data_IF_391993294324
#
_entry.id   IF_391993294324
#
_cell.length_a   1.000
_cell.length_b   1.000
_cell.length_c   1.000
_cell.angle_alpha   90.00
_cell.angle_beta   90.00
_cell.angle_gamma   90.00
#
_symmetry.space_group_name_H-M   'P 1'
#
loop_
_entity.id
_entity.type
_entity.pdbx_description
1 polymer ?
#
# COMPACT_ATOMS: atom_id res chain seq x y z
N UNK A 1 9.62 -25.94 74.63
CA UNK A 1 8.61 -25.15 75.00
C UNK A 1 7.86 -24.14 73.75
N UNK A 2 7.68 -24.17 72.52
CA UNK A 2 6.51 -23.40 72.05
C UNK A 2 7.40 -22.41 71.19
N UNK A 3 7.55 -22.69 70.15
CA UNK A 3 8.03 -22.10 68.97
C UNK A 3 7.11 -20.97 68.44
N UNK A 4 6.75 -19.28 68.21
CA UNK A 4 6.33 -18.93 67.11
C UNK A 4 6.93 -18.91 66.01
N UNK A 5 5.90 -19.65 64.73
CA UNK A 5 5.88 -19.07 63.43
C UNK A 5 5.24 -17.61 63.15
N UNK A 6 6.11 -16.89 62.45
CA UNK A 6 5.65 -15.61 62.21
C UNK A 6 5.49 -15.95 60.64
N UNK A 7 4.17 -16.13 60.40
CA UNK A 7 3.60 -15.98 58.95
C UNK A 7 3.59 -14.62 58.07
N UNK A 8 4.71 -14.18 57.44
CA UNK A 8 4.33 -13.07 57.05
C UNK A 8 3.49 -13.02 55.45
N UNK A 9 2.57 -12.99 55.61
CA UNK A 9 1.75 -12.98 53.93
C UNK A 9 2.38 -11.20 53.18
N UNK A 10 2.91 -12.17 52.00
CA UNK A 10 3.16 -11.22 51.09
C UNK A 10 2.16 -10.84 49.80
N UNK A 11 1.33 -9.74 50.50
CA UNK A 11 0.11 -10.12 49.16
C UNK A 11 0.64 -9.01 48.08
N UNK A 12 1.29 -10.10 47.26
CA UNK A 12 1.83 -9.70 45.53
C UNK A 12 0.62 -9.12 45.14
N UNK A 13 0.09 -8.21 44.80
CA UNK A 13 -0.79 -7.13 44.28
C UNK A 13 -0.09 -6.52 43.14
N UNK A 14 -0.21 -7.84 42.09
CA UNK A 14 0.34 -7.31 40.39
C UNK A 14 -1.22 -6.64 40.08
N UNK A 15 -0.70 -5.90 40.28
CA UNK A 15 -1.59 -4.99 39.32
C UNK A 15 -1.12 -4.88 37.70
N UNK A 16 -1.39 -5.78 37.06
CA UNK A 16 -1.43 -5.48 35.81
C UNK A 16 -2.09 -5.05 34.88
N UNK A 17 -1.42 -3.67 34.64
CA UNK A 17 -2.09 -2.47 34.07
C UNK A 17 -1.95 -3.20 32.76
N UNK A 18 -3.24 -3.45 32.52
CA UNK A 18 -3.71 -4.14 30.78
C UNK A 18 -4.01 -2.07 30.56
N UNK A 19 -2.84 -1.71 30.14
CA UNK A 19 -2.36 -0.88 28.66
C UNK A 19 -3.42 -0.95 27.82
N UNK A 20 -4.73 -0.92 28.03
CA UNK A 20 -5.46 -0.60 26.73
C UNK A 20 -5.70 -0.28 25.46
N UNK A 21 -4.41 -1.65 24.97
CA UNK A 21 -4.57 -1.37 23.12
C UNK A 21 -5.45 -1.05 22.71
N UNK A 22 -5.90 -0.29 22.19
CA UNK A 22 -6.73 0.23 21.17
C UNK A 22 -7.12 -0.84 20.29
N UNK A 23 -8.21 -1.56 20.17
CA UNK A 23 -9.11 -2.03 19.49
C UNK A 23 -8.76 -2.19 18.14
N UNK A 24 -8.61 -3.18 17.38
CA UNK A 24 -8.34 -3.05 15.96
C UNK A 24 -9.87 -2.04 15.27
N UNK A 25 -10.79 -2.80 15.94
CA UNK A 25 -12.08 -2.57 15.95
C UNK A 25 -12.43 -0.98 16.21
N UNK A 26 -11.91 -0.85 16.96
CA UNK A 26 -12.15 1.03 17.57
C UNK A 26 -11.13 1.63 16.71
N UNK A 27 -10.12 1.16 16.50
CA UNK A 27 -9.05 1.95 16.00
C UNK A 27 -9.88 2.11 14.04
N UNK A 28 -10.33 0.88 13.79
CA UNK A 28 -11.25 1.33 11.81
C UNK A 28 -12.42 1.93 12.43
N UNK A 29 -13.07 2.14 13.76
CA UNK A 29 -14.19 3.22 13.95
C UNK A 29 -13.86 4.52 13.77
N UNK A 30 -12.91 4.58 14.36
CA UNK A 30 -12.30 5.85 14.83
C UNK A 30 -11.58 6.51 12.92
N UNK A 31 -11.29 5.07 12.09
CA UNK A 31 -10.69 5.76 10.89
C UNK A 31 -11.56 6.26 9.63
N UNK A 32 -13.03 5.50 9.76
CA UNK A 32 -14.24 5.45 9.17
C UNK A 32 -14.64 6.26 9.35
N UNK A 33 -14.85 6.92 10.71
CA UNK A 33 -15.53 8.73 10.89
C UNK A 33 -14.77 9.36 10.06
N UNK A 34 -13.47 9.56 10.03
CA UNK A 34 -12.68 10.71 10.04
C UNK A 34 -12.55 10.64 8.42
N UNK A 35 -12.29 9.08 7.80
CA UNK A 35 -12.45 8.78 5.97
C UNK A 35 -14.09 9.23 5.58
N UNK A 36 -15.18 9.22 6.50
CA UNK A 36 -16.67 8.87 5.50
C UNK A 36 -16.85 10.86 5.11
N UNK A 37 -15.28 11.95 6.46
CA UNK A 37 -15.55 12.95 5.65
C UNK A 37 -14.99 13.75 4.74
N UNK A 38 -13.47 12.95 4.61
CA UNK A 38 -12.98 13.23 3.10
C UNK A 38 -13.87 12.55 2.27
N UNK A 39 -14.71 11.36 2.13
CA UNK A 39 -15.91 11.25 0.77
C UNK A 39 -16.73 12.66 1.00
N UNK A 40 -17.44 13.09 2.21
CA UNK A 40 -18.54 14.40 2.22
C UNK A 40 -17.84 15.31 1.31
N UNK A 41 -16.44 15.57 1.99
CA UNK A 41 -16.07 17.00 1.03
C UNK A 41 -15.34 17.03 0.00
N UNK A 42 -14.90 15.80 -0.55
CA UNK A 42 -14.90 15.42 -1.72
C UNK A 42 -16.09 15.33 -2.55
N UNK A 43 -17.19 15.27 -2.21
CA UNK A 43 -18.41 15.37 -3.01
C UNK A 43 -18.96 16.67 -3.09
N UNK A 44 -18.84 17.44 -2.32
CA UNK A 44 -19.25 19.09 -2.04
C UNK A 44 -18.06 20.22 -2.29
N UNK A 45 -16.96 19.74 -3.04
CA UNK A 45 -15.85 20.38 -3.32
C UNK A 45 -16.17 22.21 -4.06
N UNK A 46 -17.24 22.10 -4.21
CA UNK A 46 -17.63 23.00 -5.26
C UNK A 46 -18.42 24.32 -4.48
N UNK A 47 -18.15 23.73 -2.66
CA UNK A 47 -18.84 24.80 -2.16
C UNK A 47 -17.57 25.46 -1.17
N UNK A 48 -18.06 26.54 -0.31
CA UNK A 48 -17.52 27.47 0.47
C UNK A 48 -16.60 26.79 1.68
N UNK A 49 -15.20 26.81 1.13
CA UNK A 49 -14.25 25.89 2.37
C UNK A 49 -14.40 24.49 2.25
N UNK A 50 -14.97 24.08 1.81
CA UNK A 50 -14.94 22.38 1.00
C UNK A 50 -13.62 22.19 1.06
N UNK A 51 -12.18 22.79 0.25
CA UNK A 51 -11.52 22.62 -0.58
C UNK A 51 -10.60 22.16 1.04
N UNK A 52 -10.20 23.46 1.72
CA UNK A 52 -9.69 23.50 3.17
C UNK A 52 -10.19 22.23 3.70
N UNK A 53 -11.24 22.02 4.08
CA UNK A 53 -11.44 21.07 5.29
C UNK A 53 -11.20 19.76 4.64
N UNK A 54 -11.47 19.47 3.08
CA UNK A 54 -11.31 18.55 2.37
C UNK A 54 -9.46 18.16 2.47
N UNK A 55 -8.71 18.67 2.56
CA UNK A 55 -7.59 19.01 2.62
C UNK A 55 -6.77 18.27 4.02
N UNK A 56 -7.84 18.96 4.80
CA UNK A 56 -7.46 18.86 6.39
C UNK A 56 -8.06 17.39 6.75
N UNK A 57 -9.18 17.19 6.47
CA UNK A 57 -9.70 15.27 6.75
C UNK A 57 -8.31 14.92 6.44
N UNK A 58 -7.46 14.52 5.08
CA UNK A 58 -7.13 14.20 4.36
C UNK A 58 -5.46 13.94 5.00
N UNK A 59 -4.73 14.68 5.62
CA UNK A 59 -3.88 14.89 6.29
C UNK A 59 -4.44 14.53 7.68
N UNK A 60 -5.40 14.70 9.20
CA UNK A 60 -5.52 14.10 9.58
C UNK A 60 -5.82 12.19 9.73
N UNK A 61 -6.82 12.31 8.31
CA UNK A 61 -6.75 10.29 7.75
C UNK A 61 -5.31 10.03 7.81
N UNK A 62 -4.45 10.34 7.07
CA UNK A 62 -3.31 9.91 6.75
C UNK A 62 -2.61 9.67 7.91
N UNK A 63 -2.40 10.79 8.72
CA UNK A 63 -1.21 10.73 10.14
C UNK A 63 -1.88 9.85 11.00
N UNK A 64 -3.44 9.98 11.20
CA UNK A 64 -4.05 8.79 11.98
C UNK A 64 -3.71 7.18 12.19
N UNK A 65 -3.97 7.14 10.36
CA UNK A 65 -3.65 5.33 9.86
C UNK A 65 -2.18 5.51 9.86
N UNK A 66 -0.98 6.22 9.73
CA UNK A 66 0.05 5.75 10.00
C UNK A 66 0.65 5.50 11.46
N UNK A 67 -0.05 6.36 12.73
CA UNK A 67 0.23 6.77 13.52
C UNK A 67 -0.25 5.05 14.23
N UNK A 68 -1.51 4.96 14.14
CA UNK A 68 -2.45 3.56 14.57
C UNK A 68 -1.52 2.45 13.62
N UNK A 69 -1.06 2.05 12.65
CA UNK A 69 -0.33 1.21 11.95
C UNK A 69 0.82 0.87 12.59
N UNK A 70 1.91 2.18 12.75
CA UNK A 70 2.67 2.18 13.53
C UNK A 70 3.15 1.90 14.78
N UNK A 71 1.85 1.88 15.49
CA UNK A 71 1.78 1.68 17.66
C UNK A 71 1.22 0.09 17.36
N UNK A 72 0.09 -0.04 16.75
CA UNK A 72 -0.59 -1.12 17.04
C UNK A 72 -0.08 -2.59 16.18
N UNK A 73 0.08 -3.80 16.74
CA UNK A 73 0.82 -4.91 15.83
C UNK A 73 -0.32 -5.57 14.92
N UNK A 74 -1.59 -5.29 15.45
CA UNK A 74 -2.44 -6.13 14.87
C UNK A 74 -3.05 -5.84 13.60
N UNK A 75 -2.85 -4.69 13.62
CA UNK A 75 -3.41 -3.95 12.35
C UNK A 75 -2.56 -4.45 10.92
N UNK A 76 -1.46 -4.93 10.73
CA UNK A 76 -1.28 -5.56 9.85
C UNK A 76 -2.13 -6.69 9.50
N UNK A 77 -2.64 -7.23 10.11
CA UNK A 77 -3.34 -8.19 9.74
C UNK A 77 -5.11 -8.40 10.00
N UNK A 78 -5.64 -7.27 10.44
CA UNK A 78 -6.66 -7.15 11.05
C UNK A 78 -7.51 -6.20 9.55
N UNK A 79 -8.99 -6.90 9.07
CA UNK A 79 -9.10 -6.73 7.34
C UNK A 79 -9.77 -5.38 7.16
N UNK A 80 -10.00 -4.61 7.73
CA UNK A 80 -10.46 -3.25 7.66
C UNK A 80 -11.42 -3.17 7.31
N UNK A 81 -12.30 -4.33 6.95
CA UNK A 81 -13.76 -4.20 6.06
C UNK A 81 -14.19 -3.14 5.87
N UNK A 82 -14.65 -2.21 6.43
CA UNK A 82 -15.50 -0.96 6.68
C UNK A 82 -14.86 0.14 6.02
N UNK A 83 -13.69 -0.09 6.18
CA UNK A 83 -12.60 1.20 4.93
C UNK A 83 -12.82 0.67 3.75
N UNK A 84 -12.49 -0.88 3.71
CA UNK A 84 -12.68 -0.93 2.19
C UNK A 84 -14.00 -0.71 1.57
N UNK A 85 -14.70 -1.21 2.64
CA UNK A 85 -15.98 -0.92 1.96
C UNK A 85 -16.18 0.82 1.60
N UNK A 86 -15.85 1.46 2.04
CA UNK A 86 -15.75 2.97 1.86
C UNK A 86 -14.61 3.26 0.38
N UNK A 87 -14.10 2.33 0.16
CA UNK A 87 -12.97 2.35 -1.02
C UNK A 87 -11.70 2.38 -0.67
N UNK A 88 -11.13 2.31 0.60
CA UNK A 88 -9.52 2.14 1.02
C UNK A 88 -9.18 0.71 -0.04
N UNK A 89 -8.14 1.36 -0.10
CA UNK A 89 -7.29 -0.10 -0.98
C UNK A 89 -6.31 -0.50 -0.08
N UNK A 90 -6.12 -2.17 0.32
CA UNK A 90 -5.82 -1.75 1.27
C UNK A 90 -4.98 -3.60 0.61
N UNK A 91 -3.35 -3.58 0.43
CA UNK A 91 -3.20 -5.00 -0.28
C UNK A 91 -1.95 -5.30 0.97
N UNK A 92 -1.97 -6.83 1.17
CA UNK A 92 -1.00 -7.10 2.09
C UNK A 92 -0.43 -8.37 1.50
N UNK A 93 1.26 -8.46 1.59
CA UNK A 93 1.82 -9.70 1.10
C UNK A 93 1.27 -10.78 1.93
N UNK A 94 1.79 -12.06 1.08
CA UNK A 94 1.40 -13.48 1.76
C UNK A 94 2.14 -13.90 2.47
N UNK A 95 3.07 -13.18 3.44
CA UNK A 95 3.77 -13.50 4.34
C UNK A 95 3.43 -12.69 5.50
N UNK A 96 2.35 -11.67 5.58
CA UNK A 96 1.99 -10.61 6.52
C UNK A 96 2.77 -9.74 7.02
N UNK A 97 3.96 -9.08 6.20
CA UNK A 97 5.04 -8.43 6.93
C UNK A 97 4.96 -7.66 6.08
N UNK A 98 4.05 -7.44 4.91
CA UNK A 98 3.95 -5.41 4.26
C UNK A 98 2.63 -5.65 3.63
N UNK A 99 2.64 -4.26 4.07
CA UNK A 99 0.91 -3.93 3.93
C UNK A 99 0.65 -2.66 2.95
N UNK A 100 -0.08 -2.35 2.05
CA UNK A 100 -0.24 -0.86 1.68
C UNK A 100 -1.59 -0.47 2.20
N UNK A 101 -1.48 0.65 2.73
CA UNK A 101 -3.51 1.38 1.94
C UNK A 101 -3.30 2.67 1.17
N UNK A 102 -4.00 2.60 0.24
CA UNK A 102 -4.58 3.68 -0.75
C UNK A 102 -5.61 3.98 -0.68
N UNK A 103 -5.75 5.82 -0.70
CA UNK A 103 -6.99 6.48 -0.55
C UNK A 103 -7.27 7.03 -2.07
N UNK A 104 -8.18 7.72 -2.40
CA UNK A 104 -8.33 8.61 -3.51
C UNK A 104 -8.45 9.76 -2.66
N UNK A 105 -7.86 10.75 -2.62
CA UNK A 105 -7.91 12.09 -1.67
C UNK A 105 -8.66 13.11 -2.00
N UNK A 106 -9.18 12.62 -3.22
CA UNK A 106 -10.09 13.33 -3.42
C UNK A 106 -10.06 14.57 -4.15
N UNK A 107 -8.59 14.90 -3.93
CA UNK A 107 -7.61 16.14 -4.77
C UNK A 107 -7.63 16.75 -5.98
N UNK A 108 -7.48 15.45 -6.81
CA UNK A 108 -7.66 15.24 -8.07
C UNK A 108 -8.88 16.19 -8.89
N UNK A 109 -8.19 16.45 -9.61
CA UNK A 109 -8.98 18.13 -10.81
C UNK A 109 -9.69 17.12 -12.37
N UNK A 110 -8.71 16.48 -12.71
CA UNK A 110 -8.80 15.41 -14.22
C UNK A 110 -8.93 14.17 -14.13
N UNK A 111 -8.38 13.64 -12.98
CA UNK A 111 -8.11 12.35 -12.80
C UNK A 111 -8.14 11.82 -10.76
N UNK A 112 -7.79 10.74 -10.43
CA UNK A 112 -7.64 10.34 -9.54
C UNK A 112 -6.32 10.84 -8.25
N UNK A 113 -6.13 11.27 -7.21
CA UNK A 113 -5.16 11.45 -6.48
C UNK A 113 -5.38 10.62 -5.14
N UNK A 114 -4.12 10.39 -5.14
CA UNK A 114 -4.02 8.96 -3.96
C UNK A 114 -2.75 9.60 -3.26
N UNK A 115 -3.08 8.78 -2.00
CA UNK A 115 -2.35 8.97 -0.95
C UNK A 115 -1.88 7.89 0.06
N UNK A 116 -0.74 7.23 0.00
CA UNK A 116 -0.59 6.26 0.72
C UNK A 116 -0.07 5.81 2.07
N UNK A 117 -0.64 4.88 3.02
CA UNK A 117 0.82 4.87 4.01
C UNK A 117 1.08 2.97 3.73
N UNK A 118 2.46 2.90 3.97
CA UNK A 118 3.39 1.50 4.08
C UNK A 118 3.78 1.21 4.88
N UNK A 119 3.03 0.17 5.77
CA UNK A 119 3.18 -0.33 6.61
C UNK A 119 3.92 -1.83 6.74
N UNK A 120 4.95 -1.91 7.62
CA UNK A 120 6.05 -3.27 7.32
C UNK A 120 6.35 -3.80 8.75
N UNK A 121 6.32 -4.85 9.02
CA UNK A 121 7.10 -5.90 10.40
C UNK A 121 8.07 -6.58 10.06
N UNK A 122 8.97 -5.87 11.03
CA UNK A 122 9.95 -6.95 11.52
C UNK A 122 10.33 -6.80 13.17
N UNK A 123 10.63 -8.48 13.57
CA UNK A 123 10.96 -8.97 14.86
C UNK A 123 9.65 -8.81 15.40
N UNK A 124 8.32 -8.73 14.95
CA UNK A 124 7.35 -8.66 15.67
C UNK A 124 6.64 -7.16 15.97
N UNK A 125 7.58 -5.94 15.54
CA UNK A 125 7.66 -5.02 15.79
C UNK A 125 6.85 -4.34 14.00
N UNK A 126 5.45 -3.32 14.44
CA UNK A 126 5.46 -2.59 13.33
C UNK A 126 5.51 -1.66 13.07
N UNK A 127 6.53 -0.97 11.60
CA UNK A 127 6.42 0.34 11.48
C UNK A 127 5.52 0.59 10.31
N UNK A 128 5.57 2.42 10.67
CA UNK A 128 4.86 3.06 8.97
C UNK A 128 5.35 4.45 8.42
N UNK A 129 5.52 4.06 7.35
CA UNK A 129 5.52 5.51 6.52
C UNK A 129 4.46 5.80 5.87
N UNK A 130 4.48 7.08 5.93
CA UNK A 130 3.27 7.69 5.41
C UNK A 130 3.58 9.03 3.68
N UNK A 131 3.43 8.64 2.51
CA UNK A 131 3.58 8.64 1.56
C UNK A 131 2.58 9.51 1.09
N UNK A 132 2.79 10.42 0.90
CA UNK A 132 1.44 12.29 0.86
C UNK A 132 2.07 12.80 -0.31
N UNK A 133 1.77 13.41 -1.17
CA UNK A 133 1.89 14.89 -1.96
C UNK A 133 2.47 15.74 -0.74
N UNK A 134 3.64 16.41 -0.74
CA UNK A 134 3.57 17.74 -0.23
C UNK A 134 2.29 18.78 -1.31
N UNK A 135 1.91 19.73 -0.69
CA UNK A 135 0.56 20.68 -1.34
C UNK A 135 1.56 21.63 -1.63
N UNK A 136 1.63 21.95 -2.99
CA UNK A 136 2.49 22.69 -4.13
C UNK A 136 3.86 22.53 -4.41
N UNK A 137 4.49 21.05 -3.99
CA UNK A 137 5.90 20.49 -5.42
C UNK A 137 5.34 19.88 -6.26
N UNK A 138 6.40 19.96 -7.43
CA UNK A 138 6.07 19.48 -8.72
C UNK A 138 5.32 17.93 -8.04
N UNK A 139 4.04 17.23 -8.69
CA UNK A 139 3.76 15.99 -8.52
C UNK A 139 4.86 14.66 -8.76
N UNK A 140 4.77 14.03 -7.54
CA UNK A 140 5.25 12.77 -7.32
C UNK A 140 3.88 11.76 -7.56
N UNK A 141 3.31 11.13 -8.72
CA UNK A 141 2.01 10.67 -9.27
C UNK A 141 2.34 10.15 -7.91
N UNK A 142 1.11 9.55 -6.40
CA UNK A 142 0.81 8.99 -5.82
C UNK A 142 -0.33 8.02 -6.16
N UNK A 143 0.46 6.57 -6.38
CA UNK A 143 -0.92 5.12 -6.69
C UNK A 143 -1.40 4.66 -5.92
N UNK A 144 -2.46 3.74 -6.51
CA UNK A 144 -2.87 3.12 -5.23
C UNK A 144 -2.31 1.68 -5.67
N UNK A 145 -1.90 0.59 -4.80
CA UNK A 145 -1.63 -0.51 -4.91
C UNK A 145 -2.59 -1.65 -4.38
N UNK A 146 -3.08 -2.13 -5.33
CA UNK A 146 -3.87 -3.35 -5.35
C UNK A 146 -3.50 -4.72 -4.96
N UNK A 147 -1.99 -5.06 -5.15
CA UNK A 147 -1.76 -6.50 -4.41
C UNK A 147 -0.38 -6.35 -4.82
N UNK A 148 0.01 -7.08 -3.89
CA UNK A 148 1.20 -7.06 -3.08
C UNK A 148 1.58 -8.81 -3.07
N UNK A 149 2.35 -9.16 -5.06
CA UNK A 149 3.20 -10.43 -4.60
C UNK A 149 4.79 -10.45 -4.23
N UNK A 150 4.89 -11.83 -3.78
CA UNK A 150 6.20 -12.43 -2.96
C UNK A 150 7.13 -13.27 -4.00
N UNK A 151 8.59 -12.65 -4.13
CA UNK A 151 9.84 -13.16 -4.57
C UNK A 151 10.44 -13.84 -3.37
N UNK A 152 10.66 -14.84 -3.33
CA UNK A 152 11.69 -15.38 -2.24
C UNK A 152 13.67 -15.56 -3.07
N UNK A 153 14.07 -14.95 -3.20
CA UNK A 153 15.04 -15.31 -3.51
C UNK A 153 16.68 -14.42 -3.10
N UNK A 154 18.06 -15.04 -2.71
CA UNK A 154 19.00 -14.69 -2.20
C UNK A 154 19.00 -14.39 -0.95
N UNK A 155 18.73 -15.14 -0.10
CA UNK A 155 18.10 -15.45 1.25
C UNK A 155 17.47 -13.96 1.37
N UNK A 156 16.84 -13.30 0.59
CA UNK A 156 15.64 -11.80 0.73
C UNK A 156 14.32 -12.33 0.39
N UNK A 157 13.50 -11.47 0.86
CA UNK A 157 12.19 -11.85 0.46
C UNK A 157 11.88 -9.94 -0.52
N UNK A 158 11.79 -10.39 -1.94
CA UNK A 158 11.24 -9.28 -2.41
C UNK A 158 9.88 -8.80 -2.59
N UNK A 159 9.41 -7.99 -2.55
CA UNK A 159 7.44 -7.50 -2.65
C UNK A 159 7.50 -7.21 -3.77
N UNK A 160 6.52 -7.29 -4.87
CA UNK A 160 6.12 -6.76 -5.98
C UNK A 160 4.72 -5.97 -5.85
N UNK A 161 4.97 -4.83 -5.30
CA UNK A 161 3.12 -4.28 -5.23
C UNK A 161 3.07 -3.76 -6.60
N UNK A 162 1.97 -4.23 -6.82
CA UNK A 162 1.36 -3.51 -8.37
C UNK A 162 0.58 -2.34 -8.13
N UNK A 163 0.51 -1.81 -8.75
CA UNK A 163 -0.02 0.18 -8.50
C UNK A 163 -0.56 0.18 -9.26
N UNK A 164 -1.07 1.14 -9.77
CA UNK A 164 -2.27 1.72 -11.00
C UNK A 164 -1.99 3.46 -10.99
N UNK A 165 -2.68 4.35 -11.92
CA UNK A 165 -3.15 5.56 -12.01
C UNK A 165 -3.74 5.72 -12.65
N UNK A 166 -4.59 6.77 -12.70
CA UNK A 166 -5.90 7.17 -13.63
C UNK A 166 -5.67 9.13 -13.55
N UNK A 167 -4.98 9.75 -14.14
CA UNK A 167 -4.19 10.72 -14.41
C UNK A 167 -5.27 11.48 -14.87
N UNK A 168 -5.69 11.45 -15.99
CA UNK A 168 -7.05 11.66 -16.81
C UNK A 168 -7.69 10.55 -17.38
N UNK A 169 -9.04 11.61 -18.09
CA UNK A 169 -9.63 10.28 -18.63
C UNK A 169 -9.17 9.99 -20.35
N UNK A 170 -8.04 10.27 -20.31
CA UNK A 170 -7.40 9.18 -21.40
C UNK A 170 -5.77 9.24 -20.81
N UNK A 171 -5.03 9.42 -19.47
CA UNK A 171 -4.25 8.65 -19.11
C UNK A 171 -4.30 7.94 -17.55
N UNK A 172 -3.50 7.08 -18.03
CA UNK A 172 -3.48 5.84 -16.98
C UNK A 172 -2.23 4.91 -17.29
N UNK A 173 -1.53 4.33 -15.32
CA UNK A 173 -0.55 3.64 -15.93
C UNK A 173 -1.27 2.44 -14.64
N UNK A 174 -0.21 1.29 -15.02
CA UNK A 174 -0.30 0.10 -13.99
C UNK A 174 0.76 -0.15 -14.18
N UNK A 175 1.43 -0.84 -13.28
CA UNK A 175 3.11 -1.28 -13.31
C UNK A 175 3.02 -2.03 -11.76
N UNK A 176 4.65 -2.70 -11.03
CA UNK A 176 4.74 -3.51 -10.29
C UNK A 176 6.40 -2.53 -9.80
N UNK A 177 6.15 -1.83 -8.55
CA UNK A 177 6.99 -1.42 -7.82
C UNK A 177 7.90 -2.59 -7.03
N UNK A 178 9.55 -2.64 -6.62
CA UNK A 178 9.98 -3.56 -5.39
C UNK A 178 10.42 -3.21 -5.06
N UNK A 179 10.04 -3.97 -3.55
CA UNK A 179 10.19 -3.68 -2.37
C UNK A 179 10.88 -4.63 -1.81
N UNK A 180 12.14 -4.61 -0.66
CA UNK A 180 12.48 -5.48 0.25
C UNK A 180 12.97 -4.69 1.68
N UNK A 181 12.50 -5.60 2.42
CA UNK A 181 12.86 -4.87 4.11
C UNK A 181 14.35 -5.56 4.64
N UNK A 182 15.28 -4.05 4.57
CA UNK A 182 16.63 -4.64 4.79
C UNK A 182 16.94 -3.98 5.99
N UNK A 183 18.21 -4.23 6.87
CA UNK A 183 18.47 -3.70 7.91
C UNK A 183 17.52 -2.84 8.92
N UNK A 184 16.34 -3.76 8.72
CA UNK A 184 14.97 -3.26 9.90
C UNK A 184 14.38 -2.08 9.22
N UNK A 185 14.55 -1.63 7.89
CA UNK A 185 13.56 -0.81 7.13
C UNK A 185 13.34 -1.29 5.70
N UNK A 186 11.97 -0.78 5.61
CA UNK A 186 11.28 -1.06 4.01
C UNK A 186 12.28 0.21 2.93
N UNK A 187 12.76 -0.81 2.08
CA UNK A 187 13.39 -0.33 0.68
C UNK A 187 12.96 -0.41 -0.03
N UNK A 188 11.98 0.72 -0.99
CA UNK A 188 11.38 0.77 -2.14
C UNK A 188 12.56 1.41 -3.46
N UNK A 189 13.58 0.99 -3.50
CA UNK A 189 14.27 1.43 -4.03
C UNK A 189 15.51 0.61 -4.84
N UNK A 190 15.07 -0.69 -4.59
CA UNK A 190 15.68 -1.90 -4.64
C UNK A 190 15.84 -2.50 -6.18
N UNK A 191 16.79 -2.35 -6.89
CA UNK A 191 16.78 -2.66 -8.61
C UNK A 191 16.58 -4.28 -9.09
N UNK A 192 15.50 -4.57 -9.53
CA UNK A 192 15.18 -5.66 -9.50
C UNK A 192 14.60 -5.88 -11.21
N UNK A 193 14.92 -5.06 -11.41
CA UNK A 193 14.15 -5.48 -13.34
C UNK A 193 15.62 -4.60 -14.12
N UNK A 194 16.25 -5.86 -15.28
CA UNK A 194 17.11 -5.08 -15.90
C UNK A 194 15.99 -4.93 -17.51
N UNK A 195 16.55 -3.62 -18.31
CA UNK A 195 16.13 -3.47 -19.37
C UNK A 195 17.16 -2.92 -20.38
N UNK A 196 16.42 -2.71 -21.61
CA UNK A 196 18.11 -2.15 -22.34
C UNK A 196 18.58 -0.61 -21.63
N UNK A 197 17.84 0.34 -21.21
CA UNK A 197 18.05 1.55 -20.33
C UNK A 197 18.57 1.41 -18.72
N UNK A 198 19.17 0.01 -18.72
CA UNK A 198 19.44 -0.23 -17.06
C UNK A 198 18.68 -0.64 -16.36
N UNK A 199 19.05 -0.52 -15.01
CA UNK A 199 18.45 -1.43 -13.94
C UNK A 199 17.08 -0.30 -13.31
N UNK A 200 15.91 -0.81 -13.08
CA UNK A 200 15.10 -0.05 -12.56
C UNK A 200 14.54 -0.76 -11.35
N UNK A 201 13.93 -0.05 -9.85
CA UNK A 201 13.16 -0.10 -9.08
C UNK A 201 11.24 -0.44 -8.94
N UNK A 202 10.96 -0.46 -10.62
CA UNK A 202 9.33 -0.21 -10.73
C UNK A 202 10.15 -0.88 -12.44
N UNK A 203 8.90 -1.80 -12.79
CA UNK A 203 8.23 -2.02 -14.27
C UNK A 203 7.14 -1.35 -14.42
N UNK A 204 6.68 -0.79 -15.56
CA UNK A 204 5.16 -0.41 -15.36
C UNK A 204 5.01 0.16 -17.04
N UNK A 205 3.62 0.62 -17.14
CA UNK A 205 3.49 1.11 -19.02
C UNK A 205 2.50 2.03 -19.00
N UNK A 206 2.57 3.00 -19.17
CA UNK A 206 1.68 4.19 -19.47
C UNK A 206 0.60 3.84 -20.64
N UNK A 207 -0.58 4.01 -20.70
CA UNK A 207 -1.82 3.54 -21.91
C UNK A 207 -2.84 4.56 -21.75
N UNK A 208 -3.91 4.13 -23.00
CA UNK A 208 -4.69 5.52 -23.02
C UNK A 208 -6.08 4.41 -22.05
N UNK A 209 -6.86 5.31 -21.15
CA UNK A 209 -7.31 4.58 -20.44
C UNK A 209 -8.73 4.15 -21.05
N UNK A 210 -8.88 4.57 -22.51
CA UNK A 210 -9.89 4.68 -23.27
C UNK A 210 -10.31 3.27 -23.91
N UNK A 211 -8.53 2.65 -23.97
CA UNK A 211 -8.30 1.71 -24.80
C UNK A 211 -9.25 0.43 -24.31
N UNK A 212 -9.39 0.14 -22.71
CA UNK A 212 -9.69 -0.73 -21.97
C UNK A 212 -10.81 -0.47 -21.40
N UNK A 213 -12.33 0.45 -21.86
CA UNK A 213 -13.54 0.35 -21.03
C UNK A 213 -14.29 -0.25 -22.08
N UNK A 214 -13.77 -0.39 -22.59
CA UNK A 214 -14.58 -1.75 -23.67
C UNK A 214 -14.38 -3.33 -24.00
N UNK A 215 -13.24 -3.22 -22.80
CA UNK A 215 -12.85 -5.28 -22.77
C UNK A 215 -13.57 -5.23 -21.66
N UNK A 216 -13.99 -6.78 -22.07
CA UNK A 216 -14.92 -7.75 -20.97
C UNK A 216 -14.32 -7.93 -20.28
N UNK A 217 -12.60 -8.34 -20.16
CA UNK A 217 -11.44 -8.61 -19.34
C UNK A 217 -10.49 -7.94 -19.67
N UNK A 218 -9.75 -6.94 -18.67
CA UNK A 218 -8.88 -6.00 -18.80
C UNK A 218 -7.56 -6.80 -18.70
N UNK A 219 -6.87 -6.65 -19.61
CA UNK A 219 -4.93 -7.13 -19.14
C UNK A 219 -4.49 -6.17 -18.09
N UNK A 220 -4.06 -6.63 -17.31
CA UNK A 220 -3.27 -5.71 -15.97
C UNK A 220 -1.85 -6.75 -15.97
N UNK A 221 -1.04 -5.69 -15.33
CA UNK A 221 0.02 -6.34 -15.13
C UNK A 221 0.36 -7.61 -13.65
N UNK A 222 0.96 -8.19 -14.04
CA UNK A 222 0.79 -9.12 -12.82
C UNK A 222 1.95 -10.16 -13.02
N UNK A 223 2.75 -10.61 -11.29
CA UNK A 223 3.86 -11.58 -11.56
C UNK A 223 2.94 -13.46 -11.33
N UNK A 224 3.27 -14.00 -11.81
CA UNK A 224 3.52 -15.43 -11.68
C UNK A 224 4.65 -16.05 -10.79
N UNK A 225 4.11 -16.36 -9.59
CA UNK A 225 5.01 -17.07 -8.62
C UNK A 225 5.07 -18.45 -9.23
N UNK A 226 5.04 -19.58 -9.88
CA UNK A 226 5.23 -20.78 -10.06
C UNK A 226 6.65 -20.30 -11.34
N UNK A 227 6.24 -19.28 -12.65
CA UNK A 227 7.25 -19.42 -13.61
C UNK A 227 8.19 -18.51 -12.91
N UNK A 228 7.91 -17.83 -11.47
CA UNK A 228 8.66 -16.64 -11.52
C UNK A 228 9.03 -15.60 -12.51
N UNK A 229 7.47 -14.84 -13.61
CA UNK A 229 7.61 -14.04 -14.58
C UNK A 229 6.60 -12.59 -14.33
N UNK A 230 7.39 -11.67 -14.54
CA UNK A 230 6.26 -10.94 -14.72
C UNK A 230 5.52 -10.57 -15.87
N UNK A 231 4.29 -10.50 -16.10
CA UNK A 231 3.62 -10.45 -17.47
C UNK A 231 2.81 -8.91 -17.43
N UNK A 232 3.70 -8.06 -18.12
CA UNK A 232 3.22 -6.80 -18.73
C UNK A 232 2.70 -6.67 -19.55
N UNK A 233 1.20 -6.16 -20.02
CA UNK A 233 0.26 -6.05 -20.98
C UNK A 233 1.60 -5.39 -22.04
N UNK A 234 1.66 -5.72 -23.44
CA UNK A 234 1.45 -5.22 -24.74
C UNK A 234 0.88 -3.74 -25.04
N UNK A 235 1.41 -2.39 -24.83
CA UNK A 235 1.04 -1.76 -25.25
C UNK A 235 1.00 -0.83 -27.07
N UNK A 236 0.45 -0.61 -27.65
CA UNK A 236 1.11 -0.31 -29.07
C UNK A 236 1.01 1.24 -29.44
N UNK A 237 1.63 1.53 -30.54
CA UNK A 237 2.27 3.02 -30.59
C UNK A 237 0.95 4.21 -30.53
N UNK A 238 -0.43 3.56 -30.32
CA UNK A 238 -1.25 4.66 -30.23
C UNK A 238 -1.82 4.68 -28.16
N UNK A 239 -0.89 3.80 -27.78
CA UNK A 239 -0.79 3.84 -26.26
C UNK A 239 -2.15 2.56 -25.93
N UNK A 240 -2.82 2.06 -26.91
CA UNK A 240 -3.93 0.80 -26.36
C UNK A 240 -3.61 -0.21 -26.23
N UNK A 241 -3.99 -0.80 -25.06
CA UNK A 241 -3.68 -1.90 -24.00
C UNK A 241 -4.11 -3.44 -25.38
N UNK A 242 -2.93 -4.02 -25.66
CA UNK A 242 -3.57 -5.54 -26.54
C UNK A 242 -3.69 -6.58 -25.83
N UNK A 243 -4.16 -7.84 -26.23
CA UNK A 243 -3.88 -8.65 -25.59
C UNK A 243 -3.21 -9.45 -25.35
N UNK A 244 -1.92 -8.79 -25.81
CA UNK A 244 -0.47 -9.79 -25.45
C UNK A 244 0.24 -9.37 -24.80
N UNK A 245 1.69 -10.08 -23.89
CA UNK A 245 2.11 -10.19 -22.85
C UNK A 245 3.62 -9.75 -23.43
N UNK A 246 4.56 -8.62 -23.06
CA UNK A 246 5.41 -8.64 -22.57
C UNK A 246 6.39 -9.60 -21.07
N UNK A 247 7.07 -10.75 -21.35
CA UNK A 247 7.31 -11.37 -20.67
C UNK A 247 8.81 -11.06 -19.71
N UNK A 248 8.81 -10.99 -18.32
CA UNK A 248 9.79 -10.77 -18.04
C UNK A 248 10.39 -12.21 -16.71
N UNK A 249 11.45 -12.66 -16.87
CA UNK A 249 11.76 -13.81 -16.23
C UNK A 249 13.07 -13.31 -15.36
N UNK A 250 12.34 -13.89 -14.15
CA UNK A 250 13.57 -13.77 -12.96
C UNK A 250 14.70 -14.73 -13.56
N UNK A 251 16.29 -14.56 -13.33
CA UNK A 251 17.03 -15.10 -13.43
C UNK A 251 17.96 -15.55 -12.44
N UNK A 252 17.49 -15.52 -11.10
CA UNK A 252 17.95 -15.61 -10.23
C UNK A 252 18.56 -14.34 -9.47
N UNK A 253 18.95 -13.33 -10.28
CA UNK A 253 19.22 -12.00 -9.84
C UNK A 253 18.93 -11.29 -10.04
N UNK A 254 18.01 -10.70 -11.71
CA UNK A 254 16.82 -9.77 -11.59
C UNK A 254 15.91 -10.36 -12.85
N UNK A 255 14.96 -9.66 -13.09
CA UNK A 255 14.06 -9.81 -14.42
C UNK A 255 14.32 -9.24 -15.23
N UNK A 256 14.34 -10.14 -16.23
CA UNK A 256 15.06 -9.87 -17.60
C UNK A 256 13.57 -10.09 -18.58
N UNK A 257 13.47 -9.33 -19.77
CA UNK A 257 12.77 -9.85 -20.83
C UNK A 257 13.10 -10.57 -21.95
N UNK A 258 11.99 -11.55 -21.88
CA UNK A 258 12.24 -12.89 -22.45
C UNK A 258 12.41 -12.40 -23.85
N UNK A 259 13.41 -13.02 -25.29
CA UNK A 259 13.41 -12.93 -26.25
C UNK A 259 12.32 -13.48 -26.85
N UNK A 260 11.69 -13.34 -27.31
CA UNK A 260 11.02 -14.33 -28.73
C UNK A 260 11.98 -14.25 -29.77
#
# INVERSE_FOLDING_TARGET
>A
MKTFKLIIVFCCCFYSANLFAQSPQAIEADLLRIFKRVNYYGSHKKEWKAIDSLEKMNKIFGFKLKYYTSKYPGTINYPFTELVKERVVIATSADGLFRTYSWDTRLGSTGYDFDNVLQYKVSGKVSSSLKMDSVGKKHNPVYWYSKIYTLKANNKVYYLAAYNSVRSSVDATQGIQFFTIENGKLNGTVLLVKTQTGMHSKLYFDYNFLSVVNMKVIPTIYYDAKTQSIHSPLVNAKREVTRDYIVYKFTGKYFERVKN
#
